data_IF_757303999650
#
_entry.id   IF_757303999650
#
_cell.length_a   1.000
_cell.length_b   1.000
_cell.length_c   1.000
_cell.angle_alpha   90.00
_cell.angle_beta   90.00
_cell.angle_gamma   90.00
#
_symmetry.space_group_name_H-M   'P 1'
#
loop_
_entity.id
_entity.type
_entity.pdbx_description
1 polymer ?
#
# COMPACT_ATOMS: atom_id res chain seq x y z
N UNK A 1 -12.21 -53.91 7.55
CA UNK A 1 -11.82 -53.12 8.59
C UNK A 1 -11.47 -51.48 7.58
N UNK A 2 -12.55 -50.95 8.96
CA UNK A 2 -13.11 -49.69 7.93
C UNK A 2 -12.07 -48.76 8.98
N UNK A 3 -11.20 -47.69 8.38
CA UNK A 3 -10.40 -47.08 8.86
C UNK A 3 -11.07 -45.28 8.50
N UNK A 4 -11.65 -44.74 9.80
CA UNK A 4 -12.22 -43.70 9.91
C UNK A 4 -11.60 -42.80 9.92
N UNK A 5 -11.06 -41.89 9.37
CA UNK A 5 -10.54 -40.64 8.91
C UNK A 5 -11.33 -39.43 9.89
N UNK A 6 -10.44 -38.89 11.28
CA UNK A 6 -11.19 -37.97 11.83
C UNK A 6 -10.40 -37.04 11.09
N UNK A 7 -11.28 -35.99 10.39
CA UNK A 7 -11.02 -35.21 9.68
C UNK A 7 -11.23 -33.85 10.88
N UNK A 8 -9.67 -33.86 11.39
CA UNK A 8 -9.11 -32.54 12.52
C UNK A 8 -9.31 -31.42 11.61
N UNK A 9 -9.03 -30.73 10.65
CA UNK A 9 -9.38 -30.04 9.72
C UNK A 9 -10.52 -28.94 10.11
N UNK A 10 -11.20 -29.62 9.86
CA UNK A 10 -13.07 -28.94 9.77
C UNK A 10 -13.16 -28.13 11.32
N UNK A 11 -12.11 -28.94 12.56
CA UNK A 11 -12.18 -28.49 14.30
C UNK A 11 -11.53 -27.46 14.04
N UNK A 12 -10.32 -27.23 13.33
CA UNK A 12 -9.36 -26.27 13.19
C UNK A 12 -9.83 -24.73 12.44
N UNK A 13 -10.59 -25.21 11.69
CA UNK A 13 -11.11 -24.18 11.16
C UNK A 13 -12.49 -23.25 11.30
N UNK A 14 -13.46 -24.23 12.35
CA UNK A 14 -14.33 -23.27 13.09
C UNK A 14 -13.50 -22.85 14.00
N UNK A 15 -12.69 -23.22 15.09
CA UNK A 15 -12.69 -22.62 16.05
C UNK A 15 -11.75 -21.24 15.76
N UNK A 16 -10.35 -21.64 14.42
CA UNK A 16 -10.37 -20.40 13.78
C UNK A 16 -11.60 -18.55 13.42
N UNK A 17 -12.30 -19.59 12.74
CA UNK A 17 -13.30 -18.41 12.99
C UNK A 17 -14.61 -17.99 13.77
N UNK A 18 -14.77 -18.83 14.56
CA UNK A 18 -15.38 -18.60 16.00
C UNK A 18 -14.31 -17.72 16.76
N UNK A 19 -12.54 -17.66 16.79
CA UNK A 19 -11.67 -16.83 17.23
C UNK A 19 -11.96 -15.71 16.78
N UNK A 20 -12.01 -15.50 15.69
CA UNK A 20 -11.47 -14.27 14.36
C UNK A 20 -13.00 -13.76 14.85
N UNK A 21 -14.43 -13.94 14.62
CA UNK A 21 -15.56 -13.34 14.59
C UNK A 21 -15.80 -13.01 16.67
N UNK A 22 -15.23 -13.79 17.85
CA UNK A 22 -15.34 -13.45 19.51
C UNK A 22 -14.33 -11.92 19.35
N UNK A 23 -13.81 -12.16 18.61
CA UNK A 23 -12.62 -10.58 19.11
C UNK A 23 -13.16 -9.48 17.94
N UNK A 24 -13.46 -9.73 16.94
CA UNK A 24 -14.60 -8.27 16.20
C UNK A 24 -15.73 -8.19 17.14
N UNK A 25 -16.52 -9.20 17.50
CA UNK A 25 -17.92 -8.65 18.09
C UNK A 25 -17.60 -8.15 19.73
N UNK A 26 -16.81 -8.00 20.19
CA UNK A 26 -16.40 -7.04 21.36
C UNK A 26 -15.92 -5.70 20.96
N UNK A 27 -15.80 -5.29 19.96
CA UNK A 27 -15.73 -3.53 19.56
C UNK A 27 -17.02 -3.20 19.42
N UNK A 28 -16.53 -1.69 19.83
CA UNK A 28 -17.63 -0.88 20.22
C UNK A 28 -17.61 -0.54 18.57
N UNK A 29 -19.48 -0.66 17.83
CA UNK A 29 -19.06 0.25 17.07
C UNK A 29 -18.97 1.38 16.31
N UNK A 30 -18.15 1.82 14.98
CA UNK A 30 -17.86 3.08 14.78
C UNK A 30 -19.00 3.94 14.26
N UNK A 31 -20.59 3.77 14.83
CA UNK A 31 -21.84 4.42 14.43
C UNK A 31 -21.97 6.06 14.79
N UNK A 32 -22.20 6.76 14.02
CA UNK A 32 -22.03 8.30 13.95
C UNK A 32 -23.56 8.84 15.07
N UNK A 33 -22.67 9.42 15.65
CA UNK A 33 -22.91 10.27 17.18
C UNK A 33 -24.28 10.77 17.14
N UNK A 34 -25.47 10.58 17.52
CA UNK A 34 -26.72 11.63 17.14
C UNK A 34 -26.36 12.65 17.83
N UNK A 35 -26.84 13.88 17.24
CA UNK A 35 -26.75 15.12 18.06
C UNK A 35 -28.15 15.44 17.75
N UNK A 36 -28.26 16.82 18.26
CA UNK A 36 -29.29 17.74 18.31
C UNK A 36 -29.51 18.44 16.90
N UNK A 37 -28.57 18.06 15.98
CA UNK A 37 -28.21 18.23 14.52
C UNK A 37 -28.49 16.83 14.02
N UNK A 38 -29.59 16.40 13.07
CA UNK A 38 -29.81 15.17 12.46
C UNK A 38 -28.74 14.99 11.18
N UNK A 39 -27.97 15.99 10.56
CA UNK A 39 -27.02 16.02 9.53
C UNK A 39 -25.59 16.44 10.28
N UNK A 40 -25.38 15.81 11.31
CA UNK A 40 -24.09 16.01 12.13
C UNK A 40 -22.82 14.70 11.93
N UNK A 41 -22.32 14.64 11.31
CA UNK A 41 -21.20 13.64 11.22
C UNK A 41 -19.84 14.19 11.49
N UNK A 42 -19.91 14.60 12.93
CA UNK A 42 -18.51 14.94 13.30
C UNK A 42 -17.72 14.17 14.17
N UNK A 43 -19.00 13.50 14.94
CA UNK A 43 -18.54 12.53 16.07
C UNK A 43 -18.59 10.99 15.61
N UNK A 44 -18.33 9.90 16.00
CA UNK A 44 -18.18 8.74 16.25
C UNK A 44 -18.28 8.25 17.74
N UNK A 45 -18.76 6.69 17.42
CA UNK A 45 -18.49 5.92 18.42
C UNK A 45 -17.35 4.95 18.63
N UNK A 46 -16.52 4.77 19.95
CA UNK A 46 -15.68 3.60 20.05
C UNK A 46 -14.54 4.11 19.19
N UNK A 47 -14.13 5.34 18.70
CA UNK A 47 -12.89 5.98 19.00
C UNK A 47 -12.22 6.90 19.91
N UNK A 48 -10.76 7.02 19.90
CA UNK A 48 -10.29 7.91 20.86
C UNK A 48 -10.58 9.33 20.60
N UNK A 49 -10.72 9.97 21.68
CA UNK A 49 -10.67 11.54 21.95
C UNK A 49 -9.56 12.33 22.89
N UNK A 50 -9.37 13.39 22.18
CA UNK A 50 -8.99 14.20 23.46
C UNK A 50 -10.31 15.53 23.31
N UNK A 51 -10.83 15.58 24.59
CA UNK A 51 -11.80 16.72 24.85
C UNK A 51 -11.25 17.75 25.40
N UNK A 52 -11.32 18.87 24.07
CA UNK A 52 -10.57 20.32 24.52
C UNK A 52 -11.51 21.40 24.63
N UNK A 53 -11.20 21.91 25.79
CA UNK A 53 -11.98 23.29 26.17
C UNK A 53 -11.65 24.28 25.53
N UNK A 54 -12.92 24.67 24.98
CA UNK A 54 -12.67 26.16 23.45
C UNK A 54 -12.07 27.06 24.10
N UNK A 55 -12.44 27.61 25.34
CA UNK A 55 -11.93 29.31 25.85
C UNK A 55 -10.55 28.55 26.16
N UNK A 56 -9.80 27.85 27.12
CA UNK A 56 -8.77 27.82 27.61
C UNK A 56 -7.57 26.79 26.90
N UNK A 57 -7.95 26.19 25.98
CA UNK A 57 -7.50 25.17 24.75
C UNK A 57 -6.41 23.99 25.36
N UNK A 58 -7.32 23.89 27.08
CA UNK A 58 -6.93 23.02 27.59
C UNK A 58 -8.28 21.43 27.34
N UNK A 59 -6.73 20.89 28.00
CA UNK A 59 -8.01 19.23 27.68
C UNK A 59 -8.53 18.67 29.35
N UNK A 60 -9.86 17.72 28.69
CA UNK A 60 -10.07 17.18 30.11
C UNK A 60 -9.79 16.52 30.69
N UNK A 61 -9.41 16.10 31.81
CA UNK A 61 -8.42 15.28 32.36
C UNK A 61 -9.38 14.62 33.69
N UNK A 62 -9.17 13.17 33.66
CA UNK A 62 -9.48 12.70 34.70
C UNK A 62 -8.72 13.10 35.66
N UNK A 63 -8.21 13.23 37.14
CA UNK A 63 -7.23 13.49 38.07
C UNK A 63 -8.07 13.06 39.71
N UNK A 64 -7.36 12.12 39.94
CA UNK A 64 -7.89 11.23 41.00
C UNK A 64 -10.02 11.33 40.97
N UNK A 65 -10.13 11.90 42.16
CA UNK A 65 -11.67 12.12 42.27
C UNK A 65 -12.66 13.01 41.75
N UNK A 66 -12.29 13.97 40.56
CA UNK A 66 -12.48 14.93 40.06
C UNK A 66 -11.97 14.87 38.38
N UNK A 67 -12.62 15.64 37.61
CA UNK A 67 -12.33 16.26 36.32
C UNK A 67 -11.92 17.50 36.72
N UNK A 68 -10.75 18.21 35.84
CA UNK A 68 -10.40 18.97 35.43
C UNK A 68 -9.41 19.42 33.82
N UNK A 69 -9.55 20.95 33.63
CA UNK A 69 -8.89 21.04 32.61
C UNK A 69 -7.34 21.46 32.51
N UNK A 70 -6.75 20.82 32.16
CA UNK A 70 -5.37 20.50 31.93
C UNK A 70 -4.56 20.60 31.00
N UNK A 71 -2.59 20.47 30.96
CA UNK A 71 -1.92 20.54 29.85
C UNK A 71 -1.59 19.60 28.75
N UNK A 72 -1.55 19.38 27.61
CA UNK A 72 -1.65 17.89 26.95
C UNK A 72 -0.35 17.14 27.56
N UNK A 73 -1.36 16.02 27.60
CA UNK A 73 -0.20 14.52 27.89
C UNK A 73 -0.59 14.16 26.94
N UNK A 74 0.11 13.69 25.74
CA UNK A 74 -0.77 12.19 25.18
C UNK A 74 -0.34 11.04 25.44
N UNK A 75 1.09 11.27 26.63
CA UNK A 75 1.17 9.67 26.85
C UNK A 75 0.07 9.31 27.80
N UNK A 76 -0.89 10.15 28.53
CA UNK A 76 -1.40 10.37 29.59
C UNK A 76 -2.77 9.55 29.29
N UNK A 77 -3.01 8.32 29.70
CA UNK A 77 -4.33 7.68 29.45
C UNK A 77 -5.90 8.86 29.46
N UNK A 78 -5.49 9.18 30.94
CA UNK A 78 -6.49 9.63 31.77
C UNK A 78 -6.74 10.75 31.08
N UNK A 79 -6.50 11.40 29.89
CA UNK A 79 -7.15 12.68 29.19
C UNK A 79 -7.69 12.11 28.07
N UNK A 80 -7.42 11.16 27.38
CA UNK A 80 -8.31 10.31 26.27
C UNK A 80 -9.60 9.69 26.93
N UNK A 81 -10.73 10.12 25.80
CA UNK A 81 -11.80 9.62 26.12
C UNK A 81 -12.55 8.60 24.94
N UNK A 82 -13.90 8.43 25.09
CA UNK A 82 -14.26 7.71 23.82
C UNK A 82 -15.74 7.48 24.18
N UNK A 83 -16.51 7.63 22.93
CA UNK A 83 -18.18 7.57 22.99
C UNK A 83 -18.61 6.51 23.09
N UNK A 84 -19.53 5.76 24.09
CA UNK A 84 -20.56 4.93 23.22
C UNK A 84 -21.74 4.82 24.06
N UNK A 85 -22.90 4.22 23.07
CA UNK A 85 -23.74 4.42 23.34
C UNK A 85 -24.49 3.75 24.38
N UNK A 86 -25.56 4.41 24.91
CA UNK A 86 -25.76 3.88 26.48
C UNK A 86 -27.29 3.21 26.16
N UNK A 87 -27.03 1.55 26.71
CA UNK A 87 -27.84 0.27 26.71
C UNK A 87 -29.17 0.35 27.26
N UNK A 88 -30.30 0.03 26.42
CA UNK A 88 -31.34 0.07 26.98
C UNK A 88 -32.50 1.46 26.67
N UNK A 89 -31.81 2.37 26.04
CA UNK A 89 -32.59 3.93 25.54
C UNK A 89 -32.71 3.32 24.19
N UNK A 90 -33.72 3.92 23.79
CA UNK A 90 -34.19 4.68 21.93
C UNK A 90 -33.68 6.19 21.82
N UNK A 91 -32.73 6.28 22.75
CA UNK A 91 -32.73 7.61 22.43
C UNK A 91 -31.07 7.89 22.11
N UNK A 92 -30.86 8.91 21.63
CA UNK A 92 -29.33 9.47 21.47
C UNK A 92 -28.48 9.94 22.20
N UNK A 93 -27.97 9.05 23.35
CA UNK A 93 -27.85 9.43 24.79
C UNK A 93 -26.33 8.38 25.03
N UNK A 94 -25.55 8.83 25.35
CA UNK A 94 -24.19 8.06 24.99
C UNK A 94 -23.20 8.33 27.15
N UNK A 95 -22.67 7.28 27.01
CA UNK A 95 -21.60 7.20 28.00
C UNK A 95 -20.47 7.88 27.38
N UNK A 96 -19.62 9.02 28.17
CA UNK A 96 -18.47 9.54 27.83
C UNK A 96 -17.11 8.12 28.75
N UNK A 97 -16.41 7.57 28.15
CA UNK A 97 -15.78 6.61 28.79
C UNK A 97 -14.42 7.38 28.79
N UNK A 98 -13.40 7.16 30.42
CA UNK A 98 -11.99 7.68 30.28
C UNK A 98 -11.26 6.42 29.75
N UNK A 99 -10.44 6.67 29.36
CA UNK A 99 -9.23 5.26 28.80
C UNK A 99 -8.32 5.17 29.94
N UNK A 100 -8.16 6.09 30.71
CA UNK A 100 -6.81 6.17 32.02
C UNK A 100 -7.81 4.94 33.10
N UNK A 101 -8.97 5.39 33.96
CA UNK A 101 -9.88 4.74 34.52
C UNK A 101 -10.66 3.49 33.94
N UNK A 102 -10.82 3.69 33.05
CA UNK A 102 -11.86 2.51 32.66
C UNK A 102 -12.99 2.69 32.94
N UNK A 103 -13.56 3.80 33.36
CA UNK A 103 -15.04 4.37 33.60
C UNK A 103 -15.39 5.19 32.90
N UNK A 104 -16.96 5.61 33.24
CA UNK A 104 -17.65 6.22 32.39
C UNK A 104 -17.30 7.76 33.14
N UNK A 105 -17.12 8.82 32.38
CA UNK A 105 -17.84 10.14 32.85
C UNK A 105 -18.75 10.36 33.70
N UNK A 106 -19.15 10.54 34.87
CA UNK A 106 -20.04 10.94 36.32
C UNK A 106 -20.34 12.54 36.54
N UNK A 107 -21.62 12.76 37.26
CA UNK A 107 -22.03 13.40 38.39
C UNK A 107 -22.86 13.47 39.16
N UNK A 108 -22.42 14.23 39.79
CA UNK A 108 -23.60 14.62 41.48
C UNK A 108 -24.52 15.27 41.29
N UNK A 109 -24.91 16.31 39.86
CA UNK A 109 -25.54 17.78 40.10
C UNK A 109 -24.93 18.57 40.19
N UNK A 110 -23.39 18.49 40.78
CA UNK A 110 -22.83 19.65 41.00
C UNK A 110 -21.22 20.10 40.28
N UNK A 111 -20.18 18.56 41.36
CA UNK A 111 -19.19 18.37 40.45
C UNK A 111 -19.75 17.63 39.11
N UNK A 112 -18.00 17.43 38.03
CA UNK A 112 -17.83 16.35 37.30
C UNK A 112 -16.84 14.88 37.56
N UNK A 113 -16.59 13.92 37.59
CA UNK A 113 -15.66 12.88 38.18
C UNK A 113 -15.71 11.91 37.00
N UNK A 114 -14.22 11.22 36.77
CA UNK A 114 -14.76 9.99 36.44
C UNK A 114 -15.15 8.96 37.46
N UNK A 115 -16.17 8.06 37.19
CA UNK A 115 -16.93 6.99 38.39
C UNK A 115 -16.04 6.38 38.49
N UNK A 116 -16.27 6.03 40.00
CA UNK A 116 -15.47 4.61 40.59
C UNK A 116 -16.04 3.16 40.14
N UNK A 117 -15.27 2.13 40.15
CA UNK A 117 -15.96 1.09 40.04
C UNK A 117 -16.71 0.23 40.44
N UNK A 118 -17.44 0.86 41.14
CA UNK A 118 -18.80 0.37 41.97
C UNK A 118 -20.38 0.89 41.73
N UNK A 119 -19.88 2.10 40.81
CA UNK A 119 -20.78 3.00 40.45
C UNK A 119 -20.90 3.10 39.00
N UNK A 120 -19.74 2.56 38.09
CA UNK A 120 -19.46 2.75 36.60
C UNK A 120 -20.59 1.36 35.83
N UNK A 121 -21.70 2.19 35.57
CA UNK A 121 -22.48 0.98 34.66
C UNK A 121 -23.10 1.76 33.49
N UNK A 122 -22.96 1.47 31.96
CA UNK A 122 -23.72 1.56 31.33
C UNK A 122 -25.21 2.14 30.97
N UNK A 123 -26.03 2.15 32.31
CA UNK A 123 -27.37 2.06 32.36
C UNK A 123 -27.48 3.01 33.64
N UNK A 124 -26.35 3.86 34.35
CA UNK A 124 -26.13 4.85 35.03
C UNK A 124 -26.93 6.25 34.52
N UNK A 125 -28.15 6.66 35.05
CA UNK A 125 -28.31 8.05 34.28
C UNK A 125 -27.44 9.48 34.55
N UNK A 126 -26.60 9.33 35.52
CA UNK A 126 -25.92 10.60 35.81
C UNK A 126 -24.85 10.11 34.84
N UNK A 127 -24.19 9.14 34.84
CA UNK A 127 -22.98 8.96 33.63
C UNK A 127 -24.00 9.00 31.85
N UNK A 128 -24.91 9.67 31.77
CA UNK A 128 -25.73 9.67 30.01
C UNK A 128 -25.68 11.12 29.71
N UNK A 129 -24.71 11.59 28.69
CA UNK A 129 -24.89 12.38 28.24
C UNK A 129 -25.48 12.68 26.85
N UNK A 130 -25.38 14.13 26.29
CA UNK A 130 -26.27 14.37 25.37
C UNK A 130 -25.33 15.79 24.32
N UNK A 131 -25.08 15.27 22.97
CA UNK A 131 -24.45 16.19 22.52
C UNK A 131 -24.81 17.46 22.04
N UNK A 132 -25.05 18.48 21.90
CA UNK A 132 -25.72 19.81 21.08
C UNK A 132 -24.64 20.16 20.88
N UNK A 133 -25.19 20.46 19.50
CA UNK A 133 -24.40 20.80 18.31
C UNK A 133 -23.64 22.27 18.02
N UNK A 134 -22.86 23.02 18.60
CA UNK A 134 -22.57 24.23 18.41
C UNK A 134 -22.11 24.94 16.63
N UNK A 135 -21.26 24.40 16.25
CA UNK A 135 -20.22 24.18 15.18
C UNK A 135 -19.43 23.25 14.93
N UNK A 136 -19.22 22.87 13.65
CA UNK A 136 -17.74 21.64 13.27
C UNK A 136 -16.97 21.01 14.64
N UNK A 137 -17.50 19.82 14.68
CA UNK A 137 -16.71 18.92 15.97
C UNK A 137 -16.58 19.27 16.96
N UNK A 138 -17.63 20.67 17.41
CA UNK A 138 -17.78 21.35 18.88
C UNK A 138 -19.14 21.27 19.79
N UNK A 139 -19.00 20.93 20.78
CA UNK A 139 -20.56 20.73 21.45
C UNK A 139 -20.62 21.04 22.61
N UNK A 140 -21.45 21.43 22.82
CA UNK A 140 -21.76 21.39 24.71
C UNK A 140 -22.10 20.23 25.42
N UNK A 141 -21.74 19.62 26.40
CA UNK A 141 -22.38 18.27 26.77
C UNK A 141 -23.10 18.50 27.70
N UNK A 142 -24.27 17.67 27.94
CA UNK A 142 -25.47 17.55 28.71
C UNK A 142 -25.76 16.76 29.39
N UNK A 143 -25.92 16.53 30.22
CA UNK A 143 -26.39 15.27 31.24
C UNK A 143 -28.09 15.34 30.86
N UNK A 144 -28.29 13.84 31.16
CA UNK A 144 -29.64 13.58 31.16
C UNK A 144 -30.59 13.53 31.83
N UNK A 145 -30.10 13.73 33.17
CA UNK A 145 -30.93 13.81 34.65
C UNK A 145 -30.81 15.39 35.21
N UNK A 146 -30.15 16.23 34.77
CA UNK A 146 -29.82 17.54 35.07
C UNK A 146 -30.56 18.06 33.76
N UNK A 147 -32.01 18.32 34.02
CA UNK A 147 -32.50 19.07 32.63
C UNK A 147 -32.07 20.48 32.95
N UNK A 148 -31.19 20.86 32.23
CA UNK A 148 -30.35 22.25 32.08
C UNK A 148 -29.28 22.14 32.37
N UNK A 149 -28.27 20.68 33.00
CA UNK A 149 -26.77 20.50 33.23
C UNK A 149 -26.00 20.76 32.37
N UNK A 150 -25.01 21.62 32.51
CA UNK A 150 -23.67 21.32 30.93
C UNK A 150 -22.52 20.94 31.68
N UNK A 151 -21.63 20.12 31.26
CA UNK A 151 -20.04 20.44 31.29
C UNK A 151 -19.46 22.04 31.19
N UNK A 152 -19.24 22.26 32.45
CA UNK A 152 -18.86 24.17 32.66
C UNK A 152 -17.42 23.89 32.76
N UNK A 153 -16.44 24.72 32.83
CA UNK A 153 -15.25 25.53 32.93
C UNK A 153 -14.79 26.90 33.30
N UNK A 154 -14.32 27.15 34.37
CA UNK A 154 -13.83 28.51 34.69
C UNK A 154 -12.28 28.20 33.53
N UNK A 155 -12.18 27.17 33.03
CA UNK A 155 -10.63 27.20 32.46
C UNK A 155 -9.49 26.70 33.08
N UNK A 156 -10.12 26.30 34.89
CA UNK A 156 -9.42 25.75 35.62
C UNK A 156 -10.21 24.12 36.24
N UNK A 157 -11.32 24.12 36.81
CA UNK A 157 -12.69 22.99 37.49
C UNK A 157 -13.36 22.97 36.63
N UNK A 158 -14.31 21.59 36.50
CA UNK A 158 -14.88 21.41 35.57
C UNK A 158 -16.27 20.76 36.49
N UNK A 159 -17.05 21.38 36.45
CA UNK A 159 -18.49 21.39 37.20
C UNK A 159 -19.55 21.38 36.14
N UNK A 160 -21.13 20.95 36.71
CA UNK A 160 -22.10 21.18 36.23
C UNK A 160 -22.80 22.71 36.22
N UNK A 161 -22.62 23.36 35.00
CA UNK A 161 -22.99 24.79 34.83
C UNK A 161 -24.56 24.84 34.23
N UNK A 162 -25.58 25.65 34.27
CA UNK A 162 -26.50 26.26 33.77
C UNK A 162 -26.66 26.44 32.03
N UNK A 163 -27.19 25.33 31.17
CA UNK A 163 -26.85 25.61 30.17
C UNK A 163 -27.40 26.38 28.90
N UNK A 164 -26.14 26.77 28.16
CA UNK A 164 -26.46 28.13 26.99
C UNK A 164 -25.66 27.67 26.07
N UNK A 165 -26.38 27.90 24.69
CA UNK A 165 -25.47 27.79 23.69
C UNK A 165 -24.50 28.77 23.20
N UNK A 166 -24.67 29.87 23.64
CA UNK A 166 -23.88 31.57 24.45
C UNK A 166 -23.06 31.32 25.16
N UNK A 167 -22.92 30.44 25.78
CA UNK A 167 -21.69 30.16 26.60
C UNK A 167 -20.32 29.17 26.15
N UNK A 168 -19.55 30.19 25.71
CA UNK A 168 -18.18 29.78 25.32
C UNK A 168 -17.52 28.58 26.25
N UNK A 169 -17.45 28.63 28.05
CA UNK A 169 -17.06 27.99 28.72
C UNK A 169 -17.76 26.61 28.55
N UNK A 170 -19.02 26.49 27.98
CA UNK A 170 -19.97 25.11 28.10
C UNK A 170 -19.29 24.97 26.93
N UNK A 171 -18.49 25.26 26.11
CA UNK A 171 -18.41 24.66 24.38
C UNK A 171 -17.01 23.75 24.46
N UNK A 172 -17.44 22.41 24.34
CA UNK A 172 -16.02 21.09 23.93
C UNK A 172 -15.49 21.07 22.54
N UNK A 173 -14.67 20.83 22.08
CA UNK A 173 -13.91 20.15 20.91
C UNK A 173 -13.30 19.18 21.25
N UNK A 174 -13.93 17.97 20.18
CA UNK A 174 -13.71 16.87 19.69
C UNK A 174 -12.68 16.57 18.84
N UNK A 175 -11.58 16.33 19.58
CA UNK A 175 -10.09 15.95 18.67
C UNK A 175 -9.82 14.28 18.31
N UNK A 176 -10.03 13.91 17.72
CA UNK A 176 -9.95 12.10 17.44
C UNK A 176 -8.52 12.07 17.52
N UNK A 177 -7.48 11.46 17.95
CA UNK A 177 -6.78 10.55 18.21
C UNK A 177 -5.77 9.14 17.48
N UNK A 178 -4.68 9.22 17.81
CA UNK A 178 -4.27 7.62 17.64
C UNK A 178 -4.91 6.76 16.17
N UNK A 179 -5.15 7.54 15.31
CA UNK A 179 -5.70 7.18 14.27
C UNK A 179 -4.24 7.02 12.83
N UNK A 180 -4.72 6.66 12.27
CA UNK A 180 -3.68 6.25 10.22
C UNK A 180 -5.18 5.89 9.28
N UNK A 181 -4.87 6.87 8.27
CA UNK A 181 -5.46 6.79 7.15
C UNK A 181 -4.14 5.57 6.57
N UNK A 182 -4.92 4.69 6.01
CA UNK A 182 -3.52 3.59 4.88
C UNK A 182 -4.06 3.87 3.50
N UNK A 183 -3.55 4.98 2.52
CA UNK A 183 -4.18 4.68 1.32
C UNK A 183 -3.26 3.97 -0.04
N UNK A 184 -3.55 3.50 -1.05
CA UNK A 184 -3.09 2.69 -1.68
C UNK A 184 -3.44 3.47 -3.12
N UNK A 185 -2.62 3.60 -4.06
CA UNK A 185 -2.74 4.05 -5.90
C UNK A 185 -2.69 2.51 -5.89
N UNK A 186 -3.69 2.68 -6.92
CA UNK A 186 -4.02 1.49 -7.47
C UNK A 186 -4.66 1.53 -8.89
N UNK A 187 -5.33 0.16 -9.59
CA UNK A 187 -6.19 0.17 -11.05
C UNK A 187 -5.44 1.14 -11.74
N UNK A 188 -4.49 1.38 -12.01
CA UNK A 188 -3.91 2.41 -13.04
C UNK A 188 -4.00 1.96 -14.48
N UNK A 189 -5.01 3.02 -15.14
CA UNK A 189 -5.02 2.76 -16.82
C UNK A 189 -4.21 4.17 -17.10
N UNK A 190 -3.66 3.61 -17.99
CA UNK A 190 -2.56 4.45 -19.33
C UNK A 190 -3.09 5.02 -19.92
N UNK A 191 -3.42 6.09 -20.51
CA UNK A 191 -3.70 6.81 -22.03
C UNK A 191 -2.31 6.84 -22.60
N UNK A 192 -2.46 6.26 -23.61
CA UNK A 192 -1.75 6.22 -24.63
C UNK A 192 -1.82 7.08 -26.10
N UNK A 193 -3.18 7.81 -26.06
CA UNK A 193 -3.47 8.77 -27.20
C UNK A 193 -2.76 9.63 -28.04
N UNK A 194 -2.32 8.95 -28.93
CA UNK A 194 -1.84 9.48 -29.96
C UNK A 194 -0.25 9.75 -30.38
N UNK A 195 0.66 9.71 -29.12
CA UNK A 195 2.10 9.70 -29.34
C UNK A 195 2.50 8.60 -29.96
N UNK A 196 3.47 8.73 -31.18
CA UNK A 196 4.54 7.52 -31.23
C UNK A 196 5.44 7.50 -30.36
N UNK A 197 5.26 6.20 -29.40
CA UNK A 197 6.35 6.27 -28.76
C UNK A 197 7.81 6.22 -29.28
N UNK A 198 8.60 7.40 -28.81
CA UNK A 198 9.88 7.30 -29.47
C UNK A 198 11.07 6.03 -28.94
N UNK A 199 11.02 4.88 -29.67
CA UNK A 199 12.13 4.04 -29.66
C UNK A 199 13.55 4.24 -30.03
N UNK A 200 14.24 4.51 -29.31
CA UNK A 200 16.02 4.94 -29.66
C UNK A 200 16.86 3.40 -29.35
N UNK A 201 17.11 2.54 -30.86
CA UNK A 201 17.95 1.42 -30.27
C UNK A 201 19.41 1.76 -29.60
N UNK A 202 19.73 1.20 -28.96
CA UNK A 202 20.94 1.26 -27.64
C UNK A 202 22.10 0.50 -28.00
N UNK A 203 23.12 1.29 -28.02
CA UNK A 203 24.27 -0.25 -28.16
C UNK A 203 24.56 -0.56 -26.02
N UNK A 204 24.53 -2.69 -26.20
CA UNK A 204 24.68 -2.88 -24.71
C UNK A 204 25.99 -2.89 -24.44
N UNK A 205 26.55 -3.38 -25.83
CA UNK A 205 28.26 -3.41 -25.67
C UNK A 205 29.10 -2.08 -25.52
N UNK A 206 30.12 -2.00 -24.80
CA UNK A 206 31.48 -1.64 -26.06
C UNK A 206 31.83 -1.37 -27.01
N UNK A 207 32.06 -0.35 -26.91
CA UNK A 207 32.26 -0.06 -29.01
C UNK A 207 33.76 -0.70 -29.07
N UNK A 208 34.43 -2.14 -28.18
CA UNK A 208 35.57 -2.54 -28.39
C UNK A 208 35.34 -4.11 -28.49
N UNK A 209 34.02 -4.93 -28.30
CA UNK A 209 34.32 -6.14 -28.57
C UNK A 209 34.46 -6.84 -29.99
N UNK A 210 35.70 -6.86 -30.32
CA UNK A 210 35.76 -7.44 -31.64
C UNK A 210 36.37 -9.13 -31.54
N UNK A 211 36.38 -9.49 -32.64
CA UNK A 211 36.68 -11.16 -32.79
C UNK A 211 37.71 -11.03 -33.62
N UNK A 212 39.02 -11.13 -33.56
CA UNK A 212 39.74 -11.02 -34.61
C UNK A 212 40.44 -12.54 -35.45
N UNK A 213 40.57 -12.85 -36.71
CA UNK A 213 41.05 -13.58 -36.95
C UNK A 213 42.18 -14.08 -37.70
N UNK A 214 43.52 -13.97 -36.54
CA UNK A 214 44.76 -13.98 -37.70
C UNK A 214 45.48 -15.15 -38.67
N UNK A 215 44.05 -16.05 -38.81
CA UNK A 215 44.55 -17.49 -39.28
C UNK A 215 44.06 -16.94 -41.04
N UNK A 216 45.11 -18.22 -41.99
CA UNK A 216 44.26 -18.26 -43.23
C UNK A 216 42.72 -18.78 -43.16
N UNK A 217 42.39 -19.53 -42.46
CA UNK A 217 41.28 -20.21 -42.76
C UNK A 217 39.88 -19.28 -41.88
N UNK A 218 38.47 -19.69 -42.27
CA UNK A 218 37.56 -19.07 -41.91
C UNK A 218 37.67 -19.70 -40.38
N UNK A 219 37.14 -18.73 -39.21
CA UNK A 219 36.92 -19.50 -37.84
C UNK A 219 35.61 -19.27 -37.47
N UNK A 220 35.26 -19.84 -36.93
CA UNK A 220 33.82 -20.06 -36.03
C UNK A 220 34.05 -19.52 -34.44
N UNK A 221 34.27 -19.09 -33.71
CA UNK A 221 33.93 -18.31 -32.63
C UNK A 221 33.02 -18.16 -31.61
N UNK A 222 32.11 -18.60 -30.46
CA UNK A 222 31.33 -17.93 -29.77
C UNK A 222 31.92 -16.78 -28.98
N UNK A 223 30.65 -15.93 -28.84
CA UNK A 223 30.85 -14.92 -28.56
C UNK A 223 29.95 -14.76 -26.69
N UNK A 224 29.95 -14.48 -25.49
CA UNK A 224 28.94 -14.63 -24.77
C UNK A 224 29.69 -13.41 -23.81
N UNK A 225 28.86 -12.61 -23.31
CA UNK A 225 29.20 -11.18 -22.35
C UNK A 225 27.79 -10.77 -21.63
N UNK A 226 28.00 -10.52 -20.39
CA UNK A 226 26.65 -9.97 -20.26
C UNK A 226 26.72 -8.16 -20.19
N UNK A 227 26.04 -7.71 -19.94
CA UNK A 227 25.68 -6.50 -19.80
C UNK A 227 24.07 -6.20 -19.02
N UNK A 228 24.23 -5.19 -17.90
CA UNK A 228 22.94 -4.82 -17.49
C UNK A 228 23.05 -3.35 -17.48
N UNK A 229 21.85 -2.86 -17.56
CA UNK A 229 20.82 -1.18 -17.89
C UNK A 229 19.63 -1.21 -16.37
N UNK A 230 19.91 0.42 -15.98
CA UNK A 230 19.04 0.55 -15.37
C UNK A 230 18.20 1.31 -15.66
N UNK A 231 16.51 0.90 -15.27
CA UNK A 231 15.55 1.59 -15.59
C UNK A 231 14.67 2.30 -14.51
N UNK A 232 14.48 3.32 -15.19
CA UNK A 232 13.67 4.37 -14.33
C UNK A 232 11.80 4.48 -14.00
N UNK A 233 11.73 5.04 -13.44
CA UNK A 233 9.76 4.95 -13.77
C UNK A 233 9.55 5.82 -12.57
N UNK A 234 9.08 7.25 -12.96
CA UNK A 234 8.65 8.56 -11.57
C UNK A 234 7.13 8.32 -11.80
N UNK A 235 6.55 8.15 -10.43
CA UNK A 235 4.89 8.46 -11.00
C UNK A 235 4.68 9.85 -10.40
N UNK A 236 4.06 10.58 -11.07
CA UNK A 236 3.70 11.80 -10.13
C UNK A 236 2.00 12.18 -10.60
N UNK A 237 1.63 12.98 -9.50
CA UNK A 237 -0.06 13.12 -9.06
C UNK A 237 0.04 14.62 -8.18
N UNK A 238 -0.69 15.64 -8.80
CA UNK A 238 -1.31 16.93 -7.92
C UNK A 238 -1.45 16.44 -6.84
N UNK A 239 -1.36 17.30 -5.91
CA UNK A 239 -2.43 17.43 -4.59
C UNK A 239 -3.45 17.76 -4.54
N UNK A 240 -3.73 18.79 -5.73
CA UNK A 240 -5.37 18.45 -5.81
C UNK A 240 -6.07 17.38 -6.29
N UNK A 241 -5.37 16.34 -6.91
CA UNK A 241 -6.03 15.42 -7.35
C UNK A 241 -5.71 13.92 -6.60
N UNK A 242 -5.45 14.14 -5.15
CA UNK A 242 -4.89 13.46 -4.28
C UNK A 242 -5.46 13.67 -2.87
N UNK A 243 -4.86 13.02 -1.78
CA UNK A 243 -5.13 13.27 -0.24
C UNK A 243 -3.87 13.76 -0.28
N UNK A 244 -3.97 14.83 0.63
CA UNK A 244 -2.94 15.00 1.79
C UNK A 244 -2.05 14.21 2.44
N UNK A 245 -0.59 13.79 2.08
CA UNK A 245 0.13 12.37 2.76
C UNK A 245 0.77 13.59 4.00
N UNK A 246 0.65 13.13 5.06
CA UNK A 246 1.08 12.97 6.73
C UNK A 246 1.50 12.67 7.93
N UNK A 247 1.09 12.94 8.57
CA UNK A 247 1.50 11.80 9.85
C UNK A 247 0.53 11.08 9.91
N UNK A 248 -0.42 11.56 9.52
CA UNK A 248 -1.91 10.82 9.70
C UNK A 248 -2.53 9.72 8.57
N UNK A 249 -1.68 10.34 7.47
CA UNK A 249 -2.17 9.34 6.11
C UNK A 249 -0.77 9.48 5.50
N UNK A 250 -0.75 7.70 5.58
CA UNK A 250 0.43 7.06 4.66
C UNK A 250 -0.25 6.81 2.90
N UNK A 251 0.67 6.86 2.09
CA UNK A 251 0.82 7.04 0.71
C UNK A 251 1.34 6.14 0.05
N UNK A 252 0.60 4.57 -0.51
CA UNK A 252 1.83 3.83 -1.50
C UNK A 252 1.20 3.46 -2.27
N UNK A 253 1.76 3.34 -4.02
CA UNK A 253 1.29 2.72 -5.05
C UNK A 253 1.95 1.30 -5.32
N UNK A 254 1.15 0.47 -6.34
CA UNK A 254 1.37 -0.75 -6.81
C UNK A 254 0.83 -0.52 -8.11
N UNK A 255 1.90 -0.92 -9.05
CA UNK A 255 1.74 -0.57 -10.84
C UNK A 255 1.51 -2.48 -11.17
N UNK A 256 0.39 -2.56 -11.57
CA UNK A 256 1.00 -3.92 -12.04
C UNK A 256 1.61 -4.13 -13.01
N UNK A 257 2.22 -5.39 -13.43
CA UNK A 257 3.15 -6.13 -14.60
C UNK A 257 2.47 -6.16 -15.63
N UNK A 258 1.06 -6.33 -15.61
CA UNK A 258 0.24 -6.20 -16.90
C UNK A 258 0.39 -4.94 -17.79
N UNK A 259 0.62 -3.79 -16.83
CA UNK A 259 0.79 -2.35 -17.65
C UNK A 259 1.98 -2.01 -18.70
N UNK A 260 3.09 -3.40 -17.98
CA UNK A 260 4.10 -3.06 -18.94
C UNK A 260 4.00 -4.70 -20.01
N UNK A 261 3.31 -5.60 -19.70
CA UNK A 261 3.11 -6.39 -20.59
C UNK A 261 2.11 -6.16 -21.40
N UNK A 262 0.86 -5.17 -21.55
CA UNK A 262 -0.25 -5.23 -22.02
C UNK A 262 -0.41 -5.45 -24.11
N UNK A 263 0.80 -4.26 -24.44
CA UNK A 263 1.12 -4.71 -25.60
C UNK A 263 2.67 -4.34 -25.82
N UNK A 264 2.85 -4.59 -27.00
CA UNK A 264 4.34 -3.78 -27.27
C UNK A 264 4.22 -2.26 -27.58
N UNK A 265 3.99 -1.57 -26.45
CA UNK A 265 3.52 -0.72 -25.89
C UNK A 265 4.98 0.00 -25.08
N UNK A 266 5.50 -0.44 -24.63
CA UNK A 266 6.20 -0.13 -23.36
C UNK A 266 7.01 -1.68 -23.12
N UNK A 267 7.94 -2.23 -23.84
CA UNK A 267 8.34 -3.07 -23.82
C UNK A 267 9.47 -3.16 -23.17
N UNK A 268 9.56 -2.39 -21.68
CA UNK A 268 10.56 -2.48 -20.81
C UNK A 268 10.15 -3.27 -19.59
N UNK A 269 11.89 -4.03 -19.47
CA UNK A 269 11.76 -4.79 -17.97
C UNK A 269 11.05 -4.12 -16.61
N UNK A 270 9.73 -4.25 -16.08
CA UNK A 270 9.55 -3.81 -14.19
C UNK A 270 9.51 -4.75 -14.04
N UNK A 271 9.74 -4.83 -12.70
CA UNK A 271 9.86 -5.74 -11.00
C UNK A 271 11.57 -6.49 -11.17
N UNK A 272 11.98 -6.49 -10.08
CA UNK A 272 13.14 -6.88 -9.35
C UNK A 272 13.25 -8.56 -9.30
N UNK A 273 11.55 -8.80 -9.24
CA UNK A 273 11.64 -10.16 -9.19
C UNK A 273 10.01 -10.77 -9.87
N UNK A 274 10.04 -11.89 -11.14
CA UNK A 274 9.35 -12.24 -11.57
C UNK A 274 7.99 -12.13 -10.84
N UNK A 275 6.72 -11.24 -11.05
CA UNK A 275 5.41 -11.27 -11.06
C UNK A 275 5.10 -9.88 -9.82
N UNK A 276 6.04 -8.91 -9.89
CA UNK A 276 5.44 -8.38 -8.48
C UNK A 276 5.19 -6.92 -8.85
N UNK A 277 5.45 -6.34 -10.05
CA UNK A 277 5.26 -5.04 -10.93
C UNK A 277 6.36 -3.76 -10.12
N UNK A 278 5.54 -3.06 -9.66
CA UNK A 278 6.40 -1.35 -9.44
C UNK A 278 5.60 -1.18 -7.89
N UNK A 279 6.48 -1.15 -7.08
CA UNK A 279 5.97 -0.40 -5.47
C UNK A 279 6.77 0.96 -5.11
N UNK A 280 6.01 0.92 -4.37
CA UNK A 280 6.70 2.67 -3.78
C UNK A 280 5.71 3.44 -2.59
N UNK A 281 6.76 4.10 -1.78
CA UNK A 281 5.79 4.97 -1.07
C UNK A 281 5.71 6.69 -1.41
N UNK A 282 4.88 6.99 -0.96
CA UNK A 282 4.34 8.70 -1.27
C UNK A 282 4.67 9.74 0.20
N UNK A 283 5.99 10.18 0.34
CA UNK A 283 6.63 11.10 0.70
C UNK A 283 5.54 12.35 1.08
N UNK A 284 5.40 12.94 2.29
CA UNK A 284 5.01 13.69 2.72
C UNK A 284 5.99 15.53 2.33
N UNK A 285 5.57 15.81 1.27
CA UNK A 285 6.28 17.48 0.64
C UNK A 285 5.66 18.44 1.08
N UNK A 286 6.43 19.40 0.77
CA UNK A 286 5.76 21.29 0.34
C UNK A 286 5.62 21.45 -1.19
N UNK A 287 5.93 20.53 -1.87
CA UNK A 287 5.74 20.82 -3.44
C UNK A 287 4.05 20.89 -3.84
N UNK A 288 3.77 20.97 -4.72
CA UNK A 288 2.17 20.85 -5.34
C UNK A 288 1.95 19.95 -5.82
N UNK A 289 3.37 19.00 -6.04
CA UNK A 289 3.02 17.57 -6.56
C UNK A 289 3.58 16.23 -5.45
N UNK A 290 3.04 15.23 -5.31
CA UNK A 290 3.61 14.20 -5.09
C UNK A 290 4.37 13.21 -6.16
N UNK A 291 5.61 13.00 -5.95
CA UNK A 291 6.56 12.08 -6.74
C UNK A 291 7.44 11.21 -6.32
N UNK A 292 7.59 10.37 -6.75
CA UNK A 292 8.54 9.12 -6.78
C UNK A 292 9.04 8.70 -7.61
N UNK A 293 10.58 8.28 -7.36
CA UNK A 293 11.30 7.38 -8.40
C UNK A 293 11.41 6.28 -7.77
N UNK A 294 10.79 4.95 -8.60
CA UNK A 294 11.88 3.58 -8.70
C UNK A 294 13.02 3.09 -9.81
N UNK A 295 13.68 2.16 -9.25
CA UNK A 295 14.61 1.60 -10.22
C UNK A 295 14.52 0.40 -9.99
N UNK A 296 14.67 0.00 -11.29
CA UNK A 296 15.18 -1.62 -11.37
C UNK A 296 16.08 -1.65 -12.57
N UNK A 297 16.81 -3.04 -12.54
CA UNK A 297 17.79 -3.67 -12.87
C UNK A 297 17.72 -4.50 -14.15
N UNK A 298 17.95 -4.42 -15.90
CA UNK A 298 17.42 -5.54 -16.30
C UNK A 298 18.98 -5.89 -16.64
N UNK A 299 19.06 -6.70 -17.04
CA UNK A 299 20.21 -7.95 -17.22
C UNK A 299 20.19 -8.64 -18.63
N UNK A 300 21.56 -8.34 -19.74
CA UNK A 300 21.03 -9.51 -20.80
C UNK A 300 22.28 -10.28 -20.96
N UNK A 301 21.96 -11.37 -21.04
CA UNK A 301 23.13 -12.34 -21.14
C UNK A 301 22.68 -12.48 -22.96
N UNK A 302 24.27 -11.98 -23.76
CA UNK A 302 24.67 -11.63 -24.83
C UNK A 302 25.22 -12.74 -25.28
N UNK A 303 24.27 -14.19 -26.49
CA UNK A 303 25.42 -14.91 -26.72
C UNK A 303 25.40 -14.76 -28.22
N UNK A 304 25.98 -15.25 -28.93
CA UNK A 304 26.23 -15.11 -30.49
C UNK A 304 27.23 -15.83 -31.18
N UNK A 305 27.18 -16.99 -32.09
CA UNK A 305 28.33 -17.84 -33.06
C UNK A 305 28.88 -16.78 -33.90
N UNK A 306 29.81 -16.15 -34.00
CA UNK A 306 30.42 -15.35 -35.13
C UNK A 306 31.13 -16.21 -36.12
N UNK A 307 30.92 -16.29 -37.68
CA UNK A 307 32.01 -16.84 -38.62
C UNK A 307 33.31 -15.29 -38.99
N UNK A 308 34.29 -16.12 -38.95
CA UNK A 308 35.42 -14.58 -39.28
C UNK A 308 35.96 -15.02 -40.06
N UNK A 309 35.75 -14.04 -41.63
CA UNK A 309 37.05 -14.49 -42.61
C UNK A 309 38.15 -14.94 -41.93
N UNK A 310 39.04 -15.07 -43.31
CA UNK A 310 40.83 -15.48 -42.73
C UNK A 310 41.61 -13.48 -42.91
N UNK A 311 42.30 -13.60 -41.80
CA UNK A 311 43.10 -12.18 -41.49
C UNK A 311 42.02 -10.94 -41.91
N UNK A 312 40.78 -11.35 -41.14
CA UNK A 312 39.74 -10.09 -40.66
C UNK A 312 39.67 -10.16 -39.18
N UNK A 313 38.66 -9.16 -38.93
CA UNK A 313 38.04 -8.81 -38.21
C UNK A 313 36.28 -8.45 -37.93
N UNK A 314 35.71 -9.40 -37.01
CA UNK A 314 34.70 -8.63 -36.95
C UNK A 314 34.32 -7.92 -35.67
N UNK A 315 33.13 -6.64 -35.47
CA UNK A 315 32.78 -6.28 -33.94
C UNK A 315 31.41 -6.99 -34.06
N UNK A 316 31.25 -7.77 -32.74
CA UNK A 316 30.31 -7.92 -32.40
C UNK A 316 29.19 -6.90 -31.87
N UNK A 317 27.63 -6.30 -32.37
CA UNK A 317 27.09 -5.51 -32.05
C UNK A 317 26.30 -6.16 -31.62
N UNK A 318 25.58 -5.67 -29.81
CA UNK A 318 24.24 -5.87 -29.47
C UNK A 318 22.90 -4.46 -29.21
N UNK A 319 22.46 -4.39 -30.01
CA UNK A 319 21.24 -3.71 -29.30
C UNK A 319 20.01 -3.85 -28.67
N UNK A 320 19.48 -2.83 -27.82
CA UNK A 320 18.33 -2.90 -27.14
C UNK A 320 17.36 -1.81 -27.17
N UNK A 321 16.12 -2.06 -27.62
CA UNK A 321 15.05 -0.37 -27.49
C UNK A 321 15.60 0.20 -26.27
N UNK A 322 15.50 1.27 -26.20
CA UNK A 322 15.24 2.45 -25.13
C UNK A 322 13.84 3.37 -25.23
N UNK A 323 13.15 3.54 -24.11
CA UNK A 323 12.58 4.15 -24.28
C UNK A 323 12.28 5.58 -23.12
N UNK A 324 12.10 6.20 -23.60
CA UNK A 324 12.23 7.59 -22.69
C UNK A 324 10.49 8.04 -22.83
N UNK A 325 9.33 7.77 -21.98
CA UNK A 325 7.94 8.42 -22.27
C UNK A 325 7.44 8.69 -21.21
N UNK A 326 6.35 9.74 -21.20
CA UNK A 326 5.75 10.11 -20.11
C UNK A 326 3.95 10.10 -20.26
N UNK A 327 3.55 9.01 -20.11
CA UNK A 327 2.33 8.27 -19.88
C UNK A 327 1.30 9.24 -18.65
N UNK A 328 0.70 9.64 -19.43
CA UNK A 328 -1.06 10.24 -18.12
C UNK A 328 -1.25 9.11 -17.76
N UNK A 329 -2.03 9.40 -16.26
CA UNK A 329 -2.82 8.18 -16.02
C UNK A 329 -3.94 8.75 -15.38
N UNK A 330 -4.99 6.91 -15.48
CA UNK A 330 -6.56 7.83 -14.49
C UNK A 330 -6.21 6.15 -13.56
N UNK A 331 -6.26 6.32 -12.43
CA UNK A 331 -6.01 5.64 -11.35
C UNK A 331 -6.89 5.33 -10.20
N UNK A 332 -6.70 5.15 -9.02
CA UNK A 332 -7.88 5.17 -7.64
C UNK A 332 -6.92 4.86 -6.99
N UNK A 333 -7.51 5.93 -5.78
CA UNK A 333 -6.65 5.93 -4.55
C UNK A 333 -7.95 5.33 -3.31
N UNK A 334 -7.54 3.41 -3.12
CA UNK A 334 -7.84 3.38 -2.08
C UNK A 334 -7.53 3.70 -0.89
N UNK A 335 -8.60 3.43 -0.01
CA UNK A 335 -8.78 4.51 1.41
C UNK A 335 -8.64 3.24 2.75
N UNK A 336 -8.15 2.70 3.18
CA UNK A 336 -8.22 2.03 4.87
C UNK A 336 -8.10 2.85 6.23
N UNK A 337 -8.57 2.74 7.22
CA UNK A 337 -7.82 2.84 8.04
C UNK A 337 -8.08 2.48 9.44
N UNK A 338 -7.14 2.46 10.17
CA UNK A 338 -6.98 2.06 11.74
C UNK A 338 -6.74 2.98 12.36
N UNK A 339 -6.99 2.42 13.68
CA UNK A 339 -7.41 3.67 15.11
C UNK A 339 -7.22 2.63 16.29
N UNK A 340 -7.19 3.54 17.29
CA UNK A 340 -7.42 2.64 18.70
C UNK A 340 -9.08 2.82 18.66
N UNK A 341 -9.15 1.45 19.34
CA UNK A 341 -10.64 1.10 18.87
C UNK A 341 -10.95 0.46 20.87
N UNK A 342 -12.11 1.37 21.22
CA UNK A 342 -12.81 0.35 22.35
C UNK A 342 -13.85 -0.96 22.30
N UNK A 343 -13.18 -1.85 23.01
CA UNK A 343 -13.93 -2.73 23.06
C UNK A 343 -14.94 -2.81 24.15
N UNK A 344 -16.49 -3.80 23.97
CA UNK A 344 -17.03 -3.37 24.89
C UNK A 344 -17.02 -3.39 26.11
N UNK A 345 -16.38 -3.84 26.78
CA UNK A 345 -15.44 -3.50 28.51
C UNK A 345 -15.13 -2.57 28.81
N UNK A 346 -14.73 -1.67 27.58
CA UNK A 346 -13.72 -0.87 27.55
C UNK A 346 -12.27 -0.19 27.84
N UNK A 347 -11.70 -1.65 27.10
CA UNK A 347 -10.68 -1.50 27.25
C UNK A 347 -10.18 -1.18 25.44
N UNK A 348 -9.10 -0.62 25.63
CA UNK A 348 -8.62 -0.16 24.38
C UNK A 348 -7.47 -1.17 23.12
N UNK A 349 -8.30 -1.34 21.98
CA UNK A 349 -7.57 -2.23 21.22
C UNK A 349 -6.85 -1.33 20.31
N UNK A 350 -5.15 -0.80 20.29
CA UNK A 350 -4.86 -0.14 19.56
C UNK A 350 -4.12 -0.82 17.70
N UNK A 351 -4.41 0.50 17.48
CA UNK A 351 -4.49 0.44 15.70
C UNK A 351 -4.74 -0.45 14.75
N UNK A 352 -6.49 -0.83 14.94
CA UNK A 352 -7.43 -2.17 14.79
C UNK A 352 -7.72 -1.39 13.45
N UNK A 353 -8.44 -2.25 12.85
CA UNK A 353 -9.23 -1.71 11.32
C UNK A 353 -10.65 -0.77 12.27
N UNK A 354 -11.01 -0.12 11.26
CA UNK A 354 -11.96 0.74 12.16
C UNK A 354 -13.45 0.19 10.84
N UNK A 355 -14.43 1.23 11.33
CA UNK A 355 -16.05 0.62 10.69
C UNK A 355 -16.01 1.79 9.39
N UNK A 356 -16.60 1.57 8.17
CA UNK A 356 -17.08 2.52 7.20
C UNK A 356 -17.30 3.85 7.58
N UNK A 357 -18.36 4.69 8.66
CA UNK A 357 -18.51 5.91 8.98
C UNK A 357 -17.16 6.21 10.01
N UNK A 358 -16.02 5.85 10.33
CA UNK A 358 -15.01 5.98 10.57
C UNK A 358 -14.14 6.56 9.68
N UNK A 359 -13.62 5.51 8.72
CA UNK A 359 -13.36 6.08 7.41
C UNK A 359 -13.57 7.46 7.19
N UNK A 360 -14.66 7.51 6.57
CA UNK A 360 -15.44 8.77 6.05
C UNK A 360 -14.79 9.99 6.94
N UNK A 361 -15.03 9.73 8.23
CA UNK A 361 -15.07 10.68 9.40
C UNK A 361 -13.41 11.55 9.09
N UNK A 362 -12.60 10.28 9.58
CA UNK A 362 -11.26 10.81 9.11
C UNK A 362 -10.58 11.58 7.71
N UNK A 363 -11.17 10.16 6.55
CA UNK A 363 -10.64 10.60 5.53
C UNK A 363 -11.09 12.41 4.95
N UNK A 364 -12.58 12.95 5.24
CA UNK A 364 -13.49 14.11 5.24
C UNK A 364 -12.50 15.06 6.36
N UNK A 365 -12.37 14.49 7.21
CA UNK A 365 -11.74 15.68 8.37
C UNK A 365 -10.42 15.89 8.08
N UNK A 366 -9.48 15.19 7.64
CA UNK A 366 -8.10 15.17 6.97
C UNK A 366 -7.53 16.14 5.49
N UNK A 367 -9.30 15.38 4.74
CA UNK A 367 -9.13 16.63 3.35
C UNK A 367 -10.85 16.92 3.43
N UNK A 368 -10.48 18.29 3.77
CA UNK A 368 -12.33 18.48 3.38
C UNK A 368 -12.46 19.06 1.76
N UNK A 369 -13.34 18.34 1.47
CA UNK A 369 -14.12 18.87 0.08
C UNK A 369 -13.94 17.68 -0.69
N UNK A 370 -13.31 16.66 -0.30
CA UNK A 370 -12.51 15.09 -0.90
C UNK A 370 -14.04 14.58 -1.08
N UNK A 371 -14.64 14.04 -2.55
CA UNK A 371 -15.25 13.17 -2.81
C UNK A 371 -15.26 11.65 -2.95
N UNK A 372 -15.39 11.50 -1.39
CA UNK A 372 -15.39 9.80 -1.53
C UNK A 372 -16.56 8.40 -2.07
N UNK A 373 -15.98 8.19 -3.03
CA UNK A 373 -16.73 7.01 -3.40
C UNK A 373 -16.38 5.54 -2.65
N UNK A 374 -17.40 4.96 -2.31
CA UNK A 374 -18.35 3.85 -2.00
C UNK A 374 -18.42 2.66 -3.13
N UNK A 375 -17.47 1.53 -3.27
CA UNK A 375 -18.10 0.56 -4.47
C UNK A 375 -17.65 -0.75 -3.23
N UNK A 376 -17.13 -1.62 -3.75
CA UNK A 376 -16.03 -2.59 -2.68
C UNK A 376 -15.32 -2.25 -1.98
N UNK A 377 -14.77 -0.89 -1.97
CA UNK A 377 -14.08 -0.22 -1.28
C UNK A 377 -14.12 1.28 -1.07
N UNK A 378 -13.30 2.26 -0.13
CA UNK A 378 -13.69 3.52 -0.30
C UNK A 378 -12.51 4.17 -1.14
N UNK A 379 -12.38 4.57 -1.70
CA UNK A 379 -11.56 5.49 -2.64
C UNK A 379 -11.71 6.67 -3.01
N UNK A 380 -10.73 7.20 -3.64
CA UNK A 380 -11.08 8.90 -4.75
C UNK A 380 -10.61 8.42 -5.69
N UNK A 381 -10.91 9.22 -7.25
CA UNK A 381 -10.31 9.05 -8.32
C UNK A 381 -8.90 10.26 -8.37
N UNK A 382 -7.87 9.39 -9.12
CA UNK A 382 -6.55 10.50 -8.81
C UNK A 382 -6.40 10.51 -10.63
N UNK A 383 -5.60 11.15 -11.40
CA UNK A 383 -4.84 11.34 -12.46
C UNK A 383 -3.40 11.75 -12.09
N UNK A 384 -2.64 11.25 -12.58
CA UNK A 384 -1.20 11.43 -12.99
C UNK A 384 -0.19 11.31 -14.14
N UNK A 385 0.67 11.05 -13.98
CA UNK A 385 1.69 11.01 -15.14
C UNK A 385 2.45 9.82 -14.56
N UNK A 386 2.93 8.37 -15.51
CA UNK A 386 4.33 8.05 -15.26
C UNK A 386 5.24 8.14 -15.90
N UNK A 387 6.25 8.67 -15.87
CA UNK A 387 7.72 8.59 -16.76
C UNK A 387 8.45 7.23 -16.52
N UNK A 388 8.44 6.80 -17.55
CA UNK A 388 9.47 5.79 -17.86
C UNK A 388 10.52 5.87 -19.11
N UNK A 389 11.63 5.63 -18.10
CA UNK A 389 13.17 5.50 -19.45
C UNK A 389 13.73 4.11 -18.78
N UNK A 390 13.86 3.24 -19.49
CA UNK A 390 14.34 1.93 -19.38
C UNK A 390 14.39 1.48 -20.93
N UNK A 391 15.15 0.18 -20.64
CA UNK A 391 15.60 -0.69 -21.46
C UNK A 391 14.38 -1.59 -21.88
N UNK A 392 14.41 -2.44 -23.33
CA UNK A 392 13.57 -3.08 -23.20
C UNK A 392 13.93 -4.60 -23.28
N UNK A 393 13.35 -6.06 -22.64
CA UNK A 393 13.76 -7.14 -22.64
C UNK A 393 14.73 -8.14 -23.83
N UNK A 394 14.22 -7.17 -24.97
CA UNK A 394 14.43 -7.85 -26.24
C UNK A 394 15.69 -7.10 -26.72
N UNK A 395 16.61 -8.32 -27.02
CA UNK A 395 17.91 -7.24 -27.69
C UNK A 395 18.09 -8.20 -28.81
N UNK A 396 18.79 -7.24 -29.56
CA UNK A 396 19.25 -7.97 -30.86
C UNK A 396 20.63 -7.52 -31.24
N UNK A 397 21.53 -8.53 -31.79
CA UNK A 397 22.54 -9.36 -31.62
C UNK A 397 23.34 -9.76 -33.77
N UNK A 398 24.47 -8.51 -33.82
CA UNK A 398 25.09 -8.91 -35.28
C UNK A 398 25.77 -8.74 -35.11
N UNK A 399 26.84 -8.66 -36.19
CA UNK A 399 28.31 -8.83 -36.44
C UNK A 399 28.79 -7.92 -37.15
N UNK A 400 29.25 -6.56 -37.36
CA UNK A 400 30.00 -6.28 -38.63
C UNK A 400 31.49 -6.32 -39.08
N UNK A 401 31.30 -6.02 -39.98
CA UNK A 401 33.02 -6.46 -41.00
C UNK A 401 33.73 -4.92 -40.32
N UNK A 402 35.04 -5.23 -40.09
CA UNK A 402 35.50 -4.45 -39.67
C UNK A 402 36.66 -4.29 -40.88
N UNK A 403 37.06 -3.10 -41.23
CA UNK A 403 38.08 -2.97 -42.56
C UNK A 403 39.38 -3.46 -42.19
N UNK A 404 40.05 -4.00 -43.44
CA UNK A 404 41.13 -4.33 -42.99
C UNK A 404 42.36 -3.62 -42.34
N UNK A 405 42.80 -3.01 -41.05
CA UNK A 405 44.06 -2.42 -41.18
C UNK A 405 44.81 -3.10 -42.00
N UNK A 406 45.81 -2.44 -42.77
CA UNK A 406 46.74 -2.61 -43.26
C UNK A 406 48.10 -3.05 -42.54
N UNK A 407 48.11 -4.82 -42.41
CA UNK A 407 49.18 -5.47 -42.14
C UNK A 407 50.03 -6.03 -43.18
N UNK A 408 51.58 -5.28 -43.21
CA UNK A 408 52.62 -6.24 -44.03
C UNK A 408 52.87 -7.59 -44.14
N UNK A 409 53.98 -8.04 -45.27
CA UNK A 409 53.32 -9.01 -46.46
C UNK A 409 53.35 -10.19 -45.58
N UNK A 410 52.92 -11.06 -46.78
CA UNK A 410 53.08 -12.55 -47.09
C UNK A 410 53.91 -13.24 -46.82
N UNK A 411 54.42 -14.00 -45.89
CA UNK A 411 55.66 -14.86 -46.12
C UNK A 411 55.65 -16.35 -47.29
N UNK A 412 56.42 -16.08 -47.89
CA UNK A 412 56.51 -17.15 -48.93
C UNK A 412 57.50 -18.52 -48.20
N UNK A 413 56.95 -19.78 -48.22
CA UNK A 413 58.08 -20.74 -48.94
C UNK A 413 56.91 -22.39 -49.33
N UNK A 414 56.66 -22.45 -50.05
CA UNK A 414 56.82 -24.34 -50.50
C UNK A 414 57.10 -25.61 -49.82
N UNK A 415 56.86 -26.81 -50.04
CA UNK A 415 56.41 -27.59 -49.53
C UNK A 415 56.68 -29.17 -49.28
N UNK A 416 56.14 -30.15 -48.33
CA UNK A 416 57.03 -31.22 -48.85
C UNK A 416 55.94 -32.36 -48.58
N UNK A 417 55.95 -33.49 -49.46
CA UNK A 417 55.04 -34.57 -49.50
C UNK A 417 55.70 -35.82 -49.12
N UNK A 418 55.33 -37.08 -48.77
CA UNK A 418 54.69 -37.85 -49.21
C UNK A 418 53.19 -38.92 -48.41
N UNK A 419 52.15 -39.15 -48.60
CA UNK A 419 51.71 -40.33 -48.78
C UNK A 419 51.75 -41.37 -48.24
N UNK A 420 50.87 -42.39 -48.11
CA UNK A 420 49.21 -42.79 -48.36
C UNK A 420 48.38 -43.38 -47.08
N UNK A 421 47.52 -43.33 -47.78
CA UNK A 421 45.89 -44.02 -46.76
C UNK A 421 46.24 -45.61 -46.60
N UNK A 422 45.12 -45.95 -45.77
CA UNK A 422 43.92 -46.32 -45.96
C UNK A 422 42.67 -46.22 -44.71
N UNK A 423 41.59 -46.42 -44.77
CA UNK A 423 39.90 -46.85 -44.64
C UNK A 423 39.38 -47.22 -43.00
N UNK A 424 38.02 -46.94 -43.11
CA UNK A 424 36.94 -47.36 -42.28
C UNK A 424 36.67 -46.44 -40.97
N UNK A 425 35.72 -45.80 -40.57
CA UNK A 425 34.16 -47.21 -40.55
C UNK A 425 33.23 -46.18 -40.17
N UNK A 426 32.13 -46.42 -40.54
CA UNK A 426 30.61 -45.84 -39.60
C UNK A 426 30.71 -46.03 -38.56
N UNK A 427 29.78 -45.35 -37.66
CA UNK A 427 28.99 -45.37 -36.48
C UNK A 427 27.98 -44.72 -36.51
N UNK A 428 26.12 -44.68 -36.92
CA UNK A 428 25.45 -44.31 -36.19
C UNK A 428 25.74 -43.97 -34.48
N UNK A 429 24.62 -43.68 -33.44
CA UNK A 429 24.13 -44.29 -32.85
C UNK A 429 22.49 -43.47 -32.74
N UNK A 430 21.50 -43.94 -32.79
CA UNK A 430 20.29 -43.99 -31.72
C UNK A 430 20.10 -43.52 -30.90
N UNK A 431 19.99 -41.99 -30.44
CA UNK A 431 19.41 -41.87 -29.03
C UNK A 431 18.36 -40.77 -29.02
N UNK A 432 17.86 -40.36 -29.88
CA UNK A 432 16.15 -38.86 -30.81
C UNK A 432 15.37 -39.78 -29.83
N UNK A 433 15.00 -40.68 -29.92
CA UNK A 433 13.79 -41.58 -30.19
C UNK A 433 13.50 -42.30 -28.57
N UNK A 434 14.23 -42.61 -27.62
CA UNK A 434 14.08 -42.47 -26.49
C UNK A 434 13.81 -41.39 -25.24
N UNK A 435 14.44 -40.19 -25.69
CA UNK A 435 14.61 -38.67 -25.34
C UNK A 435 12.63 -38.39 -25.81
N UNK A 436 12.10 -38.86 -26.55
CA UNK A 436 10.91 -38.24 -27.15
C UNK A 436 9.59 -39.01 -25.95
N UNK A 437 9.92 -40.01 -26.00
CA UNK A 437 9.29 -40.66 -25.43
C UNK A 437 9.55 -40.76 -23.73
N UNK A 438 10.24 -40.10 -23.54
CA UNK A 438 9.97 -39.88 -21.63
C UNK A 438 9.41 -38.49 -21.50
N UNK A 439 9.14 -37.65 -22.24
CA UNK A 439 8.74 -36.41 -22.36
C UNK A 439 7.03 -36.58 -22.67
N UNK A 440 6.65 -37.62 -23.47
CA UNK A 440 5.47 -37.63 -23.85
C UNK A 440 4.88 -38.37 -22.57
N UNK A 441 5.23 -39.19 -21.95
CA UNK A 441 5.11 -40.38 -20.67
C UNK A 441 5.27 -38.95 -19.61
N UNK A 442 5.92 -38.27 -19.48
CA UNK A 442 5.79 -37.25 -18.14
C UNK A 442 4.36 -36.33 -18.79
N UNK A 443 4.16 -35.93 -19.67
CA UNK A 443 3.39 -34.80 -20.16
C UNK A 443 1.30 -35.92 -20.29
N UNK A 444 1.83 -37.01 -19.73
CA UNK A 444 0.40 -37.56 -19.53
C UNK A 444 0.32 -37.84 -18.29
N UNK A 445 1.00 -38.29 -17.47
CA UNK A 445 1.34 -38.00 -15.69
C UNK A 445 0.92 -36.45 -15.35
N UNK A 446 1.10 -35.35 -15.84
CA UNK A 446 1.10 -34.19 -15.81
C UNK A 446 -0.33 -33.80 -16.23
N UNK A 447 -1.20 -34.62 -16.83
CA UNK A 447 -2.65 -34.24 -17.41
C UNK A 447 -3.49 -35.14 -16.42
N UNK A 448 -3.08 -36.52 -15.77
CA UNK A 448 -3.92 -36.93 -15.32
C UNK A 448 -3.94 -36.72 -13.32
N UNK A 449 -2.61 -36.07 -13.16
CA UNK A 449 -2.62 -35.41 -12.07
C UNK A 449 -3.66 -34.32 -11.53
N UNK A 450 -3.81 -33.12 -12.99
CA UNK A 450 -4.74 -32.33 -12.38
C UNK A 450 -6.22 -32.72 -12.75
N UNK A 451 -6.80 -33.70 -13.32
CA UNK A 451 -7.70 -34.53 -13.41
C UNK A 451 -8.24 -35.47 -11.67
N UNK A 452 -7.21 -35.42 -10.98
CA UNK A 452 -7.45 -35.90 -9.44
C UNK A 452 -7.78 -34.99 -8.50
N UNK A 453 -7.38 -33.70 -8.72
CA UNK A 453 -7.65 -32.74 -7.62
C UNK A 453 -8.40 -31.55 -7.88
N UNK A 454 -9.72 -32.20 -8.69
CA UNK A 454 -11.45 -31.65 -8.44
C UNK A 454 -11.75 -32.32 -8.05
#
# INVERSE_FOLDING_TARGET
>A
MKVRYKNNSLHYLGFFFFFIISTYCSLIPNDWVTTDDPEDFDLIEGITYNIVHSISKKYLISDRDHVQVGASDDTNPHQHWSLRKAEGKNYNVYNIKNLGTGTNLDNDGKGVYASSTDHDSITNPYQHWIFIKIKDNTYNIVNTMNEHGNIDSDGKIVYIGKSSKKNRYQQWLFEPINYKLITKVKDFVLDFKNDKLERKFVNLLTSNDTIKNPTNASIEQEFEKDATKSNSYTLEIRKSESLKVSGYISMSFEISLDIFDYFDILPVKAGASVGAGIKGEINETTEETYKETMTDTVSYRIKHKATVPPYTSVQVIAIANKVNYIVPFHAKIQITCKADRLNTDGKVIQMTDVDANAIRYYAQRENPGVEIMNEDFFYIITNGTLKVDGYGYNSYTYVENLPQDTLPPKPESTPKKPEPTPNSSESSPKNLVMFHQIILTLLQIMIMLQYTYQ
#
